data_IF_545809605858
#
_entry.id   IF_545809605858
#
_cell.length_a   1.000
_cell.length_b   1.000
_cell.length_c   1.000
_cell.angle_alpha   90.00
_cell.angle_beta   90.00
_cell.angle_gamma   90.00
#
_symmetry.space_group_name_H-M   'P 1'
#
loop_
_entity.id
_entity.type
_entity.pdbx_description
1 polymer ?
#
# COMPACT_ATOMS: atom_id res chain seq x y z
N UNK A 1 3.91 27.57 1.90
CA UNK A 1 3.35 26.42 1.53
C UNK A 1 4.63 26.00 1.00
N UNK A 2 5.37 25.23 2.12
CA UNK A 2 6.31 24.34 1.83
C UNK A 2 6.36 22.69 1.16
N UNK A 3 6.81 22.82 -0.13
CA UNK A 3 7.18 21.67 -0.61
C UNK A 3 7.61 20.61 -0.01
N UNK A 4 6.56 19.58 0.88
CA UNK A 4 7.42 18.78 1.65
C UNK A 4 8.29 17.69 0.81
N UNK A 5 9.07 17.66 1.29
CA UNK A 5 10.43 16.80 0.38
C UNK A 5 9.99 15.42 -0.22
N UNK A 6 9.91 15.00 -1.20
CA UNK A 6 9.53 13.76 -1.86
C UNK A 6 9.39 12.81 -1.09
N UNK A 7 8.40 12.54 -0.34
CA UNK A 7 8.58 11.17 0.88
C UNK A 7 9.57 9.98 -0.22
N UNK A 8 10.27 9.86 0.64
CA UNK A 8 11.39 8.70 0.19
C UNK A 8 10.36 7.19 -0.22
N UNK A 9 9.28 7.15 0.15
CA UNK A 9 8.14 6.34 -0.35
C UNK A 9 8.19 6.65 -1.93
N UNK A 10 7.99 7.68 -2.40
CA UNK A 10 7.36 8.40 -3.66
C UNK A 10 8.95 7.97 -4.71
N UNK A 11 10.08 7.89 -3.93
CA UNK A 11 11.23 8.22 -4.58
C UNK A 11 11.29 6.34 -5.17
N UNK A 12 10.98 5.51 -4.36
CA UNK A 12 11.31 4.40 -3.99
C UNK A 12 10.25 3.36 -4.93
N UNK A 13 8.93 4.28 -5.11
CA UNK A 13 7.98 3.85 -6.58
C UNK A 13 8.30 4.31 -7.25
N UNK A 14 8.86 5.36 -7.62
CA UNK A 14 9.46 5.65 -9.07
C UNK A 14 10.83 5.27 -9.50
N UNK A 15 11.63 4.60 -9.00
CA UNK A 15 12.55 3.76 -8.90
C UNK A 15 12.12 2.34 -9.32
N UNK A 16 11.00 1.96 -8.46
CA UNK A 16 10.42 0.71 -9.01
C UNK A 16 9.47 0.47 -10.34
N UNK A 17 9.41 1.88 -10.60
CA UNK A 17 8.52 2.11 -12.35
C UNK A 17 9.23 1.90 -13.19
N UNK A 18 10.53 2.31 -13.20
CA UNK A 18 11.95 2.55 -14.44
C UNK A 18 12.04 1.13 -14.21
N UNK A 19 12.78 0.17 -13.26
CA UNK A 19 12.55 -1.09 -13.07
C UNK A 19 11.43 -2.18 -14.17
N UNK A 20 10.41 -2.09 -13.53
CA UNK A 20 9.20 -2.32 -13.81
C UNK A 20 9.21 -2.30 -15.66
N UNK A 21 9.29 -1.04 -16.27
CA UNK A 21 9.90 -0.78 -17.48
C UNK A 21 10.79 -1.02 -18.15
N UNK A 22 11.77 -1.44 -17.20
CA UNK A 22 13.20 -2.24 -18.15
C UNK A 22 12.78 -3.87 -17.97
N UNK A 23 12.17 -4.28 -17.06
CA UNK A 23 11.70 -5.76 -17.33
C UNK A 23 10.64 -5.58 -18.43
N UNK A 24 9.73 -5.40 -18.65
CA UNK A 24 8.72 -4.99 -19.41
C UNK A 24 9.61 -5.14 -21.09
N UNK A 25 10.39 -3.88 -21.24
CA UNK A 25 11.30 -3.77 -22.66
C UNK A 25 12.27 -4.92 -22.48
N UNK A 26 13.13 -5.43 -21.84
CA UNK A 26 13.32 -6.81 -21.79
C UNK A 26 12.62 -8.37 -22.21
N UNK A 27 11.69 -8.08 -20.91
CA UNK A 27 10.59 -9.33 -22.06
C UNK A 27 10.46 -9.71 -23.68
N UNK A 28 10.05 -8.08 -23.80
CA UNK A 28 9.63 -7.71 -25.38
C UNK A 28 11.03 -8.07 -26.22
N UNK A 29 12.25 -7.47 -25.99
CA UNK A 29 13.01 -7.91 -26.93
C UNK A 29 13.75 -9.15 -26.57
N UNK A 30 13.50 -9.77 -25.58
CA UNK A 30 14.10 -11.26 -26.11
C UNK A 30 13.34 -12.18 -26.82
N UNK A 31 12.16 -11.81 -27.31
CA UNK A 31 11.45 -12.89 -28.24
C UNK A 31 12.54 -12.31 -29.74
N UNK A 32 12.97 -11.73 -29.86
CA UNK A 32 14.11 -11.38 -31.00
C UNK A 32 15.53 -11.93 -30.86
N UNK A 33 16.24 -12.14 -29.87
CA UNK A 33 17.51 -12.28 -30.54
C UNK A 33 18.16 -13.46 -30.42
N UNK A 34 19.09 -13.90 -30.80
CA UNK A 34 19.52 -15.26 -30.47
C UNK A 34 19.41 -16.00 -29.32
N UNK A 35 19.69 -17.53 -29.61
CA UNK A 35 20.05 -18.27 -28.09
C UNK A 35 21.00 -17.91 -26.79
N UNK A 36 21.75 -17.59 -27.65
CA UNK A 36 22.83 -17.03 -26.75
C UNK A 36 22.67 -15.28 -25.90
N UNK A 37 21.58 -14.33 -26.53
CA UNK A 37 21.43 -13.24 -26.47
C UNK A 37 20.22 -13.41 -25.55
N UNK A 38 19.13 -14.57 -25.96
CA UNK A 38 18.25 -14.96 -24.86
C UNK A 38 18.47 -15.78 -23.60
N UNK A 39 19.83 -16.35 -23.59
CA UNK A 39 20.46 -16.80 -21.65
C UNK A 39 21.01 -15.83 -21.15
N UNK A 40 21.65 -14.55 -21.70
CA UNK A 40 22.02 -13.46 -21.35
C UNK A 40 20.87 -12.26 -20.94
N UNK A 41 19.96 -12.47 -22.04
CA UNK A 41 18.51 -11.69 -21.68
C UNK A 41 17.73 -11.88 -20.30
N UNK A 42 17.51 -13.27 -20.17
CA UNK A 42 17.12 -14.07 -18.95
C UNK A 42 17.71 -14.12 -17.90
N UNK A 43 18.74 -14.09 -17.59
CA UNK A 43 19.14 -13.83 -16.62
C UNK A 43 19.49 -12.09 -16.03
N UNK A 44 19.15 -11.31 -17.16
CA UNK A 44 19.38 -9.69 -16.92
C UNK A 44 17.58 -9.75 -16.22
N UNK A 45 16.71 -10.56 -16.67
CA UNK A 45 15.51 -10.04 -15.94
C UNK A 45 15.26 -10.58 -14.65
N UNK A 46 15.81 -11.54 -14.58
CA UNK A 46 15.89 -12.29 -13.19
C UNK A 46 16.71 -11.35 -12.46
N UNK A 47 18.01 -10.84 -12.58
CA UNK A 47 18.64 -9.43 -11.95
C UNK A 47 17.59 -8.22 -11.85
N UNK A 48 16.80 -8.29 -12.31
CA UNK A 48 16.13 -6.68 -12.49
C UNK A 48 14.58 -7.24 -11.52
N UNK A 49 14.29 -8.34 -11.66
CA UNK A 49 12.93 -8.87 -10.57
C UNK A 49 13.40 -8.95 -9.37
N UNK A 50 14.75 -9.47 -9.13
CA UNK A 50 14.96 -9.38 -7.65
C UNK A 50 15.31 -7.82 -7.43
N UNK A 51 16.04 -7.42 -7.73
CA UNK A 51 16.06 -5.55 -8.01
C UNK A 51 14.36 -5.27 -7.48
N UNK A 52 13.59 -5.42 -8.10
CA UNK A 52 12.65 -5.00 -8.01
C UNK A 52 11.77 -5.37 -6.79
N UNK A 53 11.93 -6.60 -6.16
CA UNK A 53 11.69 -7.05 -5.12
C UNK A 53 12.50 -6.53 -3.80
N UNK A 54 13.95 -6.27 -3.83
CA UNK A 54 14.55 -5.52 -3.09
C UNK A 54 13.99 -3.86 -2.98
N UNK A 55 13.38 -3.34 -4.03
CA UNK A 55 12.68 -1.80 -3.58
C UNK A 55 11.55 -1.90 -3.13
N UNK A 56 10.57 -3.11 -3.44
CA UNK A 56 8.91 -3.40 -2.83
C UNK A 56 9.54 -3.75 -1.15
N UNK A 57 10.59 -4.32 -0.90
CA UNK A 57 11.14 -4.10 1.10
C UNK A 57 11.89 -3.09 1.21
N UNK A 58 11.98 -2.02 0.68
CA UNK A 58 12.58 -0.79 0.99
C UNK A 58 11.07 0.23 1.17
N UNK A 59 10.34 0.02 0.32
CA UNK A 59 8.87 0.61 0.62
C UNK A 59 8.49 0.14 1.77
N UNK A 60 8.10 -1.01 1.98
CA UNK A 60 7.48 -2.05 2.91
C UNK A 60 8.30 -1.15 4.65
N UNK A 61 9.86 -1.24 4.45
CA UNK A 61 10.28 -0.37 5.43
C UNK A 61 9.98 0.82 5.64
N UNK A 62 9.86 2.15 4.65
CA UNK A 62 9.43 3.29 4.41
C UNK A 62 8.12 3.50 5.14
N UNK A 63 7.07 2.64 4.90
CA UNK A 63 5.64 2.50 4.90
C UNK A 63 5.12 2.43 6.65
N UNK A 64 6.26 2.15 7.60
CA UNK A 64 6.37 2.56 8.64
C UNK A 64 6.54 3.29 9.40
N UNK A 65 7.18 4.26 8.61
CA UNK A 65 7.68 5.76 9.08
C UNK A 65 6.58 6.67 8.95
N UNK A 66 5.34 6.94 7.84
CA UNK A 66 4.75 7.14 7.43
C UNK A 66 3.78 7.33 8.53
N UNK A 67 2.48 8.16 8.90
CA UNK A 67 1.43 8.69 9.61
C UNK A 67 0.46 7.43 9.42
N UNK A 68 -0.25 6.87 10.39
CA UNK A 68 -1.32 5.78 10.15
C UNK A 68 -2.36 5.94 9.62
N UNK A 69 -2.42 7.02 9.28
CA UNK A 69 -3.83 7.88 8.35
C UNK A 69 -3.44 7.51 6.90
N UNK A 70 -2.14 7.52 6.47
CA UNK A 70 -1.56 7.48 5.29
C UNK A 70 -0.83 6.43 4.62
N UNK A 71 -0.62 5.51 5.50
CA UNK A 71 -0.24 3.93 5.48
C UNK A 71 -1.32 2.76 5.07
N UNK A 72 -2.40 3.06 5.31
CA UNK A 72 -3.04 2.04 4.62
C UNK A 72 -3.31 2.27 3.03
N UNK A 73 -3.18 3.59 2.48
CA UNK A 73 -3.00 4.27 0.72
C UNK A 73 -1.96 3.43 0.38
N UNK A 74 -0.88 3.98 0.98
CA UNK A 74 0.62 3.37 0.70
C UNK A 74 0.45 2.10 0.68
N UNK A 75 0.41 0.71 1.78
CA UNK A 75 0.04 -0.71 1.85
C UNK A 75 -0.43 -1.06 0.62
N UNK A 76 -2.38 -0.57 0.16
CA UNK A 76 -2.32 -1.55 -1.16
C UNK A 76 -2.07 -0.59 -2.21
N UNK A 77 -0.74 0.57 -2.49
CA UNK A 77 -0.11 0.77 -3.58
C UNK A 77 0.97 -0.19 -3.76
N UNK A 78 1.95 -0.47 -2.05
CA UNK A 78 2.62 -1.80 -2.22
C UNK A 78 2.03 -3.38 -2.91
N UNK A 79 0.92 -3.17 -2.28
CA UNK A 79 0.14 -4.40 -3.09
C UNK A 79 0.22 -4.29 -4.18
N UNK A 80 -0.90 -3.83 -4.77
CA UNK A 80 -0.99 -3.46 -6.79
C UNK A 80 0.29 -3.74 -7.34
N UNK A 81 1.74 -2.80 -6.89
CA UNK A 81 2.90 -3.54 -7.31
C UNK A 81 3.53 -4.46 -6.98
N UNK A 82 3.33 -5.30 -6.03
CA UNK A 82 3.14 -6.83 -5.69
C UNK A 82 2.69 -7.56 -6.93
N UNK A 83 1.45 -7.28 -7.05
CA UNK A 83 1.06 -8.21 -8.05
C UNK A 83 1.42 -7.90 -9.49
N UNK A 84 2.05 -6.89 -10.10
CA UNK A 84 2.60 -6.50 -11.04
C UNK A 84 3.43 -7.32 -11.41
N UNK A 85 4.66 -6.86 -10.25
CA UNK A 85 6.29 -8.02 -10.41
C UNK A 85 5.45 -9.43 -10.50
N UNK A 86 4.82 -9.98 -9.93
CA UNK A 86 3.98 -11.51 -9.46
C UNK A 86 3.48 -11.93 -11.68
N UNK A 87 2.95 -10.89 -11.76
CA UNK A 87 2.12 -10.93 -13.22
C UNK A 87 3.23 -11.03 -14.21
N UNK A 88 4.47 -10.18 -14.03
CA UNK A 88 5.53 -9.83 -14.85
C UNK A 88 6.64 -11.34 -14.84
N UNK A 89 6.72 -11.77 -13.45
CA UNK A 89 7.46 -13.31 -13.26
C UNK A 89 6.72 -14.19 -13.82
N UNK A 90 5.42 -14.58 -14.07
CA UNK A 90 4.76 -15.29 -14.66
C UNK A 90 4.71 -15.39 -16.00
N UNK A 91 4.89 -14.38 -16.67
CA UNK A 91 5.55 -14.26 -17.86
C UNK A 91 6.47 -14.30 -18.37
N UNK A 92 7.73 -14.12 -17.75
CA UNK A 92 8.89 -14.29 -17.91
C UNK A 92 9.05 -16.25 -17.86
N UNK A 93 8.35 -16.94 -16.58
CA UNK A 93 8.25 -18.33 -16.94
C UNK A 93 7.79 -18.50 -18.24
N UNK A 94 6.86 -18.33 -18.55
CA UNK A 94 6.33 -18.90 -19.73
C UNK A 94 7.06 -18.56 -20.85
N UNK A 95 7.35 -17.72 -20.85
CA UNK A 95 8.83 -17.15 -22.27
C UNK A 95 9.75 -18.54 -22.01
N UNK A 96 10.11 -18.37 -20.90
CA UNK A 96 11.57 -19.24 -20.76
C UNK A 96 11.18 -21.17 -21.05
N UNK A 97 9.79 -21.33 -20.53
CA UNK A 97 8.95 -22.65 -20.96
C UNK A 97 9.11 -23.13 -22.40
N UNK A 98 8.72 -21.59 -23.17
CA UNK A 98 8.65 -21.66 -24.80
C UNK A 98 9.66 -21.87 -25.17
N UNK A 99 10.79 -21.27 -24.78
CA UNK A 99 12.20 -21.70 -25.61
C UNK A 99 12.95 -22.94 -25.07
N UNK A 100 12.53 -23.49 -24.01
CA UNK A 100 12.93 -24.86 -24.00
C UNK A 100 11.75 -25.87 -24.46
N UNK A 101 11.40 -25.52 -24.87
CA UNK A 101 10.63 -26.60 -26.33
C UNK A 101 10.91 -26.53 -27.47
N UNK A 102 11.65 -25.64 -27.66
CA UNK A 102 11.72 -25.09 -29.19
C UNK A 102 13.16 -26.20 -29.34
N UNK A 103 13.48 -27.10 -28.83
CA UNK A 103 14.68 -27.66 -29.45
C UNK A 103 14.52 -28.76 -30.58
N UNK A 104 14.96 -28.38 -31.44
CA UNK A 104 14.65 -29.40 -33.01
C UNK A 104 14.66 -30.70 -32.29
N UNK A 105 13.16 -31.24 -32.71
CA UNK A 105 13.08 -32.65 -32.95
C UNK A 105 13.95 -33.18 -33.87
N UNK A 106 15.17 -33.51 -34.38
CA UNK A 106 15.59 -33.99 -35.09
C UNK A 106 15.30 -35.67 -34.97
N UNK A 107 14.17 -36.10 -35.83
CA UNK A 107 14.21 -37.68 -35.96
C UNK A 107 14.90 -37.63 -36.94
N UNK A 108 16.92 -38.11 -36.66
CA UNK A 108 17.72 -38.56 -37.23
C UNK A 108 17.59 -40.38 -36.99
N UNK A 109 16.77 -41.38 -38.46
CA UNK A 109 16.22 -42.20 -37.97
C UNK A 109 16.99 -43.57 -38.06
N UNK A 110 18.56 -43.44 -37.67
CA UNK A 110 19.28 -44.48 -37.95
C UNK A 110 20.39 -44.80 -36.75
N UNK A 111 19.76 -44.90 -35.39
CA UNK A 111 21.03 -45.06 -34.06
C UNK A 111 19.85 -45.33 -32.77
N UNK A 112 19.47 -46.36 -33.49
CA UNK A 112 17.90 -47.35 -32.38
C UNK A 112 18.07 -47.59 -31.52
N UNK A 113 19.45 -48.37 -30.77
CA UNK A 113 20.12 -48.83 -29.91
C UNK A 113 20.56 -48.26 -28.54
N UNK A 114 21.49 -47.26 -28.95
CA UNK A 114 22.57 -46.60 -28.16
C UNK A 114 21.57 -45.28 -27.56
N UNK A 115 20.64 -44.87 -28.60
CA UNK A 115 20.45 -43.78 -28.52
C UNK A 115 18.90 -43.87 -27.54
N UNK A 116 18.09 -44.73 -27.63
CA UNK A 116 16.95 -45.35 -26.66
C UNK A 116 17.33 -45.02 -25.15
N UNK A 117 18.48 -45.81 -24.65
CA UNK A 117 19.06 -45.16 -23.33
C UNK A 117 19.18 -44.05 -22.96
N UNK A 118 20.18 -43.21 -23.91
CA UNK A 118 20.50 -41.95 -23.72
C UNK A 118 18.93 -40.75 -23.48
N UNK A 119 17.89 -41.55 -24.11
CA UNK A 119 16.67 -40.95 -24.92
C UNK A 119 16.35 -40.84 -23.44
N UNK A 120 15.37 -41.82 -22.53
CA UNK A 120 15.44 -41.96 -21.17
C UNK A 120 16.02 -41.70 -20.22
N UNK A 121 17.51 -41.33 -20.01
CA UNK A 121 18.25 -41.10 -18.94
C UNK A 121 17.68 -39.30 -19.52
N UNK A 122 17.75 -38.81 -20.69
CA UNK A 122 17.63 -37.18 -20.82
C UNK A 122 15.75 -37.22 -20.55
N UNK A 123 14.73 -38.05 -20.78
CA UNK A 123 13.89 -37.99 -20.22
C UNK A 123 13.02 -37.97 -18.82
N UNK A 124 14.29 -39.09 -17.78
CA UNK A 124 14.07 -39.06 -16.39
C UNK A 124 14.63 -38.02 -16.00
N UNK A 125 15.64 -37.08 -16.22
CA UNK A 125 16.43 -35.88 -16.27
C UNK A 125 15.23 -34.65 -16.01
N UNK A 126 14.76 -34.66 -17.66
CA UNK A 126 13.66 -33.40 -18.00
C UNK A 126 12.48 -33.61 -17.01
N UNK A 127 12.29 -35.45 -16.61
CA UNK A 127 10.85 -35.34 -15.80
C UNK A 127 11.21 -34.88 -14.18
N UNK A 128 12.42 -35.28 -13.42
CA UNK A 128 12.93 -34.83 -12.50
C UNK A 128 13.14 -33.41 -12.19
N UNK A 129 13.69 -32.38 -13.26
CA UNK A 129 14.06 -30.99 -13.41
C UNK A 129 12.66 -30.14 -13.31
N UNK A 130 11.61 -30.86 -14.19
CA UNK A 130 10.27 -30.48 -14.10
C UNK A 130 9.34 -30.71 -12.54
N UNK A 131 9.27 -31.84 -12.12
CA UNK A 131 9.41 -32.33 -10.84
C UNK A 131 9.82 -31.14 -9.94
N UNK A 132 11.23 -31.17 -9.69
CA UNK A 132 11.65 -30.12 -8.93
C UNK A 132 11.14 -28.44 -9.15
N UNK A 133 11.02 -28.08 -10.54
CA UNK A 133 10.36 -26.87 -10.73
C UNK A 133 8.87 -26.90 -10.51
N UNK A 134 8.16 -27.96 -10.70
CA UNK A 134 6.86 -28.16 -10.21
C UNK A 134 6.48 -27.91 -8.61
N UNK A 135 7.34 -28.58 -7.73
CA UNK A 135 7.55 -28.36 -6.32
C UNK A 135 8.11 -26.40 -5.83
N UNK A 136 8.97 -26.15 -6.44
CA UNK A 136 9.14 -24.54 -6.55
C UNK A 136 7.76 -24.11 -7.15
N UNK A 137 7.19 -24.00 -8.21
CA UNK A 137 6.08 -23.22 -8.22
C UNK A 137 4.65 -23.45 -7.46
N UNK A 138 4.50 -24.66 -6.96
CA UNK A 138 3.71 -24.58 -5.50
C UNK A 138 4.32 -24.20 -4.44
N UNK A 139 5.54 -24.04 -4.19
CA UNK A 139 5.77 -23.59 -3.02
C UNK A 139 5.69 -21.71 -3.31
N UNK A 140 6.57 -21.48 -4.12
CA UNK A 140 5.77 -19.73 -4.50
C UNK A 140 4.56 -19.61 -4.59
N UNK A 141 3.69 -20.42 -4.93
CA UNK A 141 2.37 -20.29 -4.92
C UNK A 141 1.53 -20.01 -3.75
N UNK A 142 1.98 -21.16 -2.48
CA UNK A 142 1.63 -20.98 -1.30
C UNK A 142 2.60 -19.84 -0.40
N UNK A 143 3.86 -19.79 -0.41
CA UNK A 143 4.16 -18.06 0.07
C UNK A 143 3.22 -17.14 -0.99
N UNK A 144 2.45 -16.89 -1.69
CA UNK A 144 1.68 -16.25 -1.96
C UNK A 144 0.26 -16.09 -1.73
N UNK A 145 -0.17 -17.15 -1.29
CA UNK A 145 -1.59 -16.90 -0.64
C UNK A 145 -1.46 -16.88 0.66
N UNK A 146 -0.16 -17.08 1.34
CA UNK A 146 0.02 -16.88 2.42
C UNK A 146 -0.08 -14.99 3.00
N UNK A 147 1.05 -14.77 1.67
CA UNK A 147 1.08 -13.38 1.84
C UNK A 147 -0.25 -12.36 1.50
N UNK A 148 -0.98 -13.31 0.43
CA UNK A 148 -2.51 -12.42 0.31
C UNK A 148 -3.52 -13.03 1.50
N UNK A 149 -3.01 -13.83 2.55
CA UNK A 149 -4.29 -13.98 3.40
C UNK A 149 -3.76 -13.08 4.91
N UNK A 150 -2.61 -13.21 4.59
CA UNK A 150 -2.05 -11.91 5.84
C UNK A 150 -2.62 -10.35 5.29
N UNK A 151 -2.50 -10.08 4.17
CA UNK A 151 -2.80 -8.89 3.77
C UNK A 151 -4.78 -8.82 3.97
N UNK A 152 -5.27 -9.93 3.59
CA UNK A 152 -6.57 -9.67 4.09
C UNK A 152 -7.18 -9.47 5.07
N UNK A 153 -6.24 -9.94 6.24
CA UNK A 153 -6.11 -10.05 7.68
C UNK A 153 -5.93 -8.53 8.27
N UNK A 154 -4.92 -7.91 7.75
CA UNK A 154 -4.22 -6.50 7.61
C UNK A 154 -5.47 -5.25 7.50
N UNK A 155 -5.97 -5.58 6.10
CA UNK A 155 -6.70 -5.05 5.61
C UNK A 155 -8.51 -5.16 6.65
N UNK A 156 -8.76 -5.94 6.96
CA UNK A 156 -9.33 -6.50 8.02
C UNK A 156 -9.38 -5.31 9.14
N UNK A 157 -8.28 -5.92 9.94
CA UNK A 157 -8.08 -4.90 11.09
C UNK A 157 -7.83 -3.32 10.53
N UNK A 158 -7.50 -2.74 9.77
CA UNK A 158 -7.25 -1.62 9.77
C UNK A 158 -8.54 -0.86 9.18
N UNK A 159 -9.63 -1.95 8.56
CA UNK A 159 -11.06 -1.55 8.71
C UNK A 159 -11.74 -1.21 9.67
N UNK A 160 -11.16 -2.07 10.76
CA UNK A 160 -12.19 -2.16 12.08
C UNK A 160 -11.51 -0.50 12.60
N UNK A 161 -9.97 -0.24 13.48
CA UNK A 161 -9.29 0.50 13.23
C UNK A 161 -10.25 1.99 13.13
N UNK A 162 -10.26 2.35 11.51
CA UNK A 162 -10.84 3.41 10.99
C UNK A 162 -12.37 3.95 12.03
N UNK A 163 -12.95 2.48 11.37
CA UNK A 163 -14.60 2.39 12.44
C UNK A 163 -14.76 2.85 14.00
N UNK A 164 -13.78 2.59 14.32
CA UNK A 164 -13.70 2.95 15.69
C UNK A 164 -13.14 3.99 15.77
N UNK A 165 -12.19 4.19 15.41
CA UNK A 165 -11.94 6.07 15.53
C UNK A 165 -13.14 7.01 15.09
N UNK A 166 -13.41 6.94 13.86
CA UNK A 166 -15.01 7.56 13.18
C UNK A 166 -15.73 7.46 14.25
N UNK A 167 -16.05 6.78 15.01
CA UNK A 167 -17.36 6.54 16.12
C UNK A 167 -16.83 7.23 17.48
N UNK A 168 -16.17 6.94 17.49
CA UNK A 168 -15.18 7.44 18.84
C UNK A 168 -15.42 9.42 18.71
N UNK A 169 -14.76 9.50 17.08
CA UNK A 169 -15.00 11.42 16.41
C UNK A 169 -16.14 11.60 17.19
N UNK A 170 -17.29 10.91 16.31
CA UNK A 170 -18.59 11.42 16.65
C UNK A 170 -19.38 11.35 17.87
N UNK A 171 -18.67 10.45 18.50
CA UNK A 171 -19.06 10.88 20.23
C UNK A 171 -18.59 12.08 20.58
N UNK A 172 -17.30 12.25 20.44
CA UNK A 172 -16.36 13.41 20.70
C UNK A 172 -17.40 15.14 20.30
N UNK A 173 -17.46 14.66 18.92
CA UNK A 173 -18.50 15.94 18.43
C UNK A 173 -19.84 16.26 19.59
N UNK A 174 -20.73 15.26 19.76
CA UNK A 174 -21.72 15.39 20.60
C UNK A 174 -21.36 15.73 22.05
N UNK A 175 -20.45 15.41 22.59
CA UNK A 175 -19.39 15.83 23.71
C UNK A 175 -19.81 17.50 23.74
N UNK A 176 -19.10 17.92 22.61
CA UNK A 176 -18.78 19.44 22.29
C UNK A 176 -20.58 19.73 22.14
N UNK A 177 -21.01 19.61 21.18
CA UNK A 177 -22.25 19.79 20.90
C UNK A 177 -23.27 19.84 22.73
N UNK A 178 -23.05 19.28 23.36
CA UNK A 178 -23.78 19.19 24.74
C UNK A 178 -22.68 20.98 25.19
N UNK A 179 -21.62 20.03 25.65
CA UNK A 179 -20.80 21.23 25.95
C UNK A 179 -21.25 22.59 25.32
N UNK A 180 -21.56 23.01 24.45
CA UNK A 180 -21.91 24.69 23.74
C UNK A 180 -22.86 24.71 24.32
N UNK A 181 -24.42 23.99 24.17
CA UNK A 181 -25.41 24.37 24.87
C UNK A 181 -24.82 24.22 25.99
N UNK A 182 -24.66 23.93 26.94
CA UNK A 182 -24.49 24.39 28.64
C UNK A 182 -23.35 25.94 28.88
N UNK A 183 -22.57 25.87 27.88
CA UNK A 183 -21.96 26.97 27.89
C UNK A 183 -22.82 28.04 27.90
N UNK A 184 -23.90 27.92 26.24
CA UNK A 184 -24.10 28.87 26.08
C UNK A 184 -25.40 29.64 26.75
N UNK A 185 -26.31 28.51 28.27
CA UNK A 185 -27.11 28.84 28.89
C UNK A 185 -26.13 29.45 30.41
N UNK A 186 -24.80 28.95 30.10
CA UNK A 186 -24.10 29.99 31.43
C UNK A 186 -24.18 31.38 30.99
N UNK A 187 -23.46 31.41 29.62
CA UNK A 187 -23.37 32.70 28.97
C UNK A 187 -24.72 33.69 29.01
N UNK A 188 -25.78 33.37 28.84
CA UNK A 188 -27.15 34.25 28.81
C UNK A 188 -27.10 34.57 30.65
N UNK A 189 -27.29 33.91 31.66
CA UNK A 189 -27.21 33.77 32.59
C UNK A 189 -26.80 35.01 33.64
N UNK A 190 -25.45 34.84 33.23
CA UNK A 190 -24.43 35.61 33.30
C UNK A 190 -24.87 36.94 32.60
N UNK A 191 -25.13 37.37 31.24
CA UNK A 191 -25.47 38.57 30.66
C UNK A 191 -26.87 39.36 31.33
N UNK A 192 -28.13 38.30 31.73
CA UNK A 192 -29.00 38.58 32.52
C UNK A 192 -28.61 38.90 33.91
N UNK A 193 -27.70 38.56 34.67
CA UNK A 193 -27.00 39.11 36.01
C UNK A 193 -26.63 40.35 35.96
N UNK A 194 -25.49 40.36 35.03
CA UNK A 194 -25.14 41.51 34.76
C UNK A 194 -25.73 43.06 34.72
N UNK A 195 -27.11 42.58 33.32
CA UNK A 195 -28.00 43.68 33.25
C UNK A 195 -28.83 43.85 34.49
N UNK A 196 -29.41 43.00 35.10
CA UNK A 196 -30.31 43.53 36.88
C UNK A 196 -29.28 44.09 37.88
N UNK A 197 -28.00 43.73 37.90
CA UNK A 197 -27.21 44.17 38.27
C UNK A 197 -27.29 46.26 38.13
N UNK A 198 -26.56 46.37 36.72
CA UNK A 198 -27.06 47.75 36.23
C UNK A 198 -28.10 48.45 36.22
N UNK A 199 -29.10 47.65 36.34
CA UNK A 199 -30.43 48.85 36.53
C UNK A 199 -30.71 48.89 38.01
N UNK A 200 -30.26 48.08 39.10
CA UNK A 200 -30.51 48.16 40.69
C UNK A 200 -29.66 49.81 41.03
N UNK A 201 -28.26 49.57 40.33
CA UNK A 201 -27.32 50.54 40.52
C UNK A 201 -27.86 51.61 39.85
N UNK A 202 -28.50 51.87 38.20
CA UNK A 202 -29.12 53.11 38.08
C UNK A 202 -30.45 53.53 39.08
N UNK A 203 -31.17 52.68 39.25
CA UNK A 203 -32.08 53.01 40.07
C UNK A 203 -31.43 54.05 41.63
N UNK A 204 -30.69 52.98 42.37
CA UNK A 204 -30.24 54.06 43.31
C UNK A 204 -29.55 55.24 43.13
N UNK A 205 -28.69 55.21 42.29
CA UNK A 205 -28.39 56.65 41.96
C UNK A 205 -29.70 57.81 41.78
N UNK A 206 -30.50 57.20 40.54
CA UNK A 206 -31.74 57.92 40.49
C UNK A 206 -32.22 58.54 41.63
N UNK A 207 -32.82 57.73 42.51
CA UNK A 207 -33.33 57.97 44.05
C UNK A 207 -32.30 59.15 44.92
N UNK A 208 -30.90 58.63 44.58
CA UNK A 208 -30.54 60.01 45.31
C UNK A 208 -30.09 60.94 44.82
N UNK A 209 -30.36 61.28 43.64
CA UNK A 209 -30.13 62.55 42.59
C UNK A 209 -32.17 63.02 43.09
N UNK A 210 -32.89 62.43 43.23
CA UNK A 210 -34.02 62.66 43.57
C UNK A 210 -34.21 63.57 45.03
N UNK A 211 -33.60 62.92 45.61
CA UNK A 211 -33.68 63.37 47.37
C UNK A 211 -32.63 64.68 47.34
N UNK A 212 -31.93 64.94 46.49
CA UNK A 212 -30.88 65.74 46.45
C UNK A 212 -31.62 67.00 46.44
N UNK A 213 -32.76 66.65 45.08
CA UNK A 213 -33.58 67.75 44.30
C UNK A 213 -34.32 68.25 45.14
N UNK A 214 -35.29 67.51 45.64
CA UNK A 214 -35.99 67.62 46.64
C UNK A 214 -35.39 68.27 47.82
N UNK A 215 -34.40 68.43 48.01
CA UNK A 215 -34.30 69.33 49.11
C UNK A 215 -32.97 70.52 49.03
N UNK A 216 -33.11 70.72 48.01
CA UNK A 216 -32.10 71.77 47.49
C UNK A 216 -33.61 72.55 47.02
N UNK A 217 -34.23 72.66 46.60
CA UNK A 217 -35.87 72.99 46.04
C UNK A 217 -36.39 73.49 47.46
#
# INVERSE_FOLDING_TARGET
>A
MEQEPISNFERYEEDLRVVLGDIEGLIVGIREKNEEGKKRGFGAIERALEEANEIIGQMEIEVLRVPLSLRLQKKTRIQSRMTEINNMRKEFESLCRYEQYREPFVLDQDLESLDQRNRLLSGTRKLEENSERLKNAQRIADETKEIGANILRDLGYQREQIIMTKNTLIEADSYVDKSMRTLKTMARRVTTNKLITYLIIFVLVFLIFAIIWNKLT
#
